data_IF_440620868971
#
_entry.id   IF_440620868971
#
_cell.length_a   1.000
_cell.length_b   1.000
_cell.length_c   1.000
_cell.angle_alpha   90.00
_cell.angle_beta   90.00
_cell.angle_gamma   90.00
#
_symmetry.space_group_name_H-M   'P 1'
#
loop_
_entity.id
_entity.type
_entity.pdbx_description
1 polymer ?
#
# COMPACT_ATOMS: atom_id res chain seq x y z
N UNK A 1 13.64 1.69 15.22
CA UNK A 1 13.31 1.85 13.49
C UNK A 1 11.92 0.78 13.58
N UNK A 2 10.99 1.02 12.93
CA UNK A 2 10.07 -0.09 12.73
C UNK A 2 10.06 -0.66 11.70
N UNK A 3 10.54 -2.10 11.31
CA UNK A 3 10.85 -3.15 10.21
C UNK A 3 9.49 -3.00 9.20
N UNK A 4 10.22 -3.11 7.70
CA UNK A 4 9.62 -2.53 6.77
C UNK A 4 8.89 -4.02 6.45
N UNK A 5 7.83 -3.99 6.23
CA UNK A 5 7.12 -5.26 5.72
C UNK A 5 7.09 -5.42 4.59
N UNK A 6 7.19 -6.12 3.34
CA UNK A 6 7.15 -6.52 2.30
C UNK A 6 6.41 -7.55 2.09
N UNK A 7 5.15 -7.31 1.06
CA UNK A 7 4.09 -8.57 0.25
C UNK A 7 4.80 -8.45 -1.52
N UNK A 8 5.18 -9.20 -1.60
CA UNK A 8 5.33 -9.86 -2.75
C UNK A 8 3.73 -9.83 -4.15
N UNK A 9 2.64 -10.44 -3.62
CA UNK A 9 1.50 -10.12 -4.43
C UNK A 9 0.67 -10.10 -3.20
N UNK A 10 0.08 -8.96 -3.33
CA UNK A 10 -1.05 -8.35 -2.57
C UNK A 10 -2.18 -7.83 -3.71
N UNK A 11 -3.23 -8.31 -3.26
CA UNK A 11 -4.75 -8.22 -4.73
C UNK A 11 -5.10 -6.50 -3.71
N UNK A 12 -4.87 -5.69 -4.54
CA UNK A 12 -6.21 -4.49 -4.00
C UNK A 12 -7.60 -4.69 -3.83
N UNK A 13 -8.01 -4.37 -2.52
CA UNK A 13 -9.66 -4.39 -2.22
C UNK A 13 -10.12 -3.25 -2.86
N UNK A 14 -9.30 -2.17 -2.36
CA UNK A 14 -9.90 -0.71 -2.11
C UNK A 14 -9.51 0.45 -2.30
N UNK A 15 -9.14 1.28 -2.16
CA UNK A 15 -8.76 2.83 -2.32
C UNK A 15 -9.48 3.45 -2.40
N UNK A 16 -9.87 4.62 -1.08
CA UNK A 16 -10.31 5.58 -0.91
C UNK A 16 -9.29 7.07 -0.97
N UNK A 17 -9.45 7.53 -2.01
CA UNK A 17 -8.75 8.75 -2.61
C UNK A 17 -9.21 10.11 -2.32
N UNK A 18 -9.29 10.37 -0.44
CA UNK A 18 -9.42 11.05 0.01
C UNK A 18 -8.53 12.49 0.64
N UNK A 19 -8.95 13.03 1.15
CA UNK A 19 -7.83 14.19 1.94
C UNK A 19 -8.24 14.28 3.54
N UNK A 20 -7.72 14.09 4.48
CA UNK A 20 -6.49 14.37 5.09
C UNK A 20 -5.46 13.55 4.34
N UNK A 21 -6.08 12.07 4.43
CA UNK A 21 -5.22 10.91 3.89
C UNK A 21 -6.08 9.26 3.21
N UNK A 22 -5.31 9.27 2.17
CA UNK A 22 -5.62 8.42 1.47
C UNK A 22 -5.61 7.07 2.41
N UNK A 23 -6.72 6.03 1.76
CA UNK A 23 -6.45 4.92 2.23
C UNK A 23 -6.57 3.60 1.26
N UNK A 24 -5.18 2.39 1.44
CA UNK A 24 -5.46 1.51 0.73
C UNK A 24 -5.49 -0.09 1.28
N UNK A 25 -6.20 -0.57 0.42
CA UNK A 25 -6.92 -1.68 1.77
C UNK A 25 -6.58 -3.03 0.44
N UNK A 26 -5.94 -4.30 1.00
CA UNK A 26 -5.41 -5.59 0.55
C UNK A 26 -5.69 -6.14 1.12
N UNK A 27 -5.73 -7.79 -0.25
CA UNK A 27 -5.82 -9.01 0.86
C UNK A 27 -4.04 -9.60 0.34
N UNK A 28 -3.72 -10.83 1.35
CA UNK A 28 -2.56 -11.21 1.34
C UNK A 28 -3.16 -12.55 1.77
N UNK A 29 -2.51 -13.87 0.80
CA UNK A 29 -2.13 -15.31 1.80
C UNK A 29 -0.69 -14.67 2.63
N UNK A 30 -0.97 -15.34 4.16
CA UNK A 30 -0.25 -15.46 4.72
C UNK A 30 1.05 -16.61 4.41
N UNK A 31 2.17 -16.76 5.31
CA UNK A 31 2.57 -18.16 5.15
C UNK A 31 1.98 -19.11 5.70
N UNK A 32 1.05 -18.94 6.28
CA UNK A 32 -0.16 -20.51 7.03
C UNK A 32 -1.50 -20.51 5.73
N UNK A 33 -1.65 -19.60 4.66
CA UNK A 33 -2.19 -19.86 4.21
C UNK A 33 -3.97 -19.57 4.68
N UNK A 34 -3.42 -18.08 5.45
CA UNK A 34 -4.96 -17.51 5.53
C UNK A 34 -4.80 -16.16 4.90
N UNK A 35 -5.64 -15.61 5.09
CA UNK A 35 -6.44 -14.55 3.89
C UNK A 35 -5.93 -13.65 5.05
N UNK A 36 -5.15 -12.77 5.03
CA UNK A 36 -5.21 -11.62 5.94
C UNK A 36 -5.61 -9.89 4.85
N UNK A 37 -6.49 -9.13 5.62
CA UNK A 37 -6.95 -8.09 5.09
C UNK A 37 -6.50 -6.96 5.98
N UNK A 38 -5.35 -6.24 4.90
CA UNK A 38 -4.54 -4.86 5.84
C UNK A 38 -5.16 -3.83 4.54
N UNK A 39 -5.08 -2.55 5.91
CA UNK A 39 -5.27 -1.15 5.65
C UNK A 39 -4.23 -0.44 5.68
N UNK A 40 -3.56 0.41 4.34
CA UNK A 40 -2.75 1.25 4.52
C UNK A 40 -2.96 2.93 4.60
N UNK A 41 -2.37 3.61 5.36
CA UNK A 41 -2.30 4.71 5.25
C UNK A 41 -1.59 5.32 4.42
N UNK A 42 -2.05 6.41 3.38
CA UNK A 42 -1.26 7.00 2.43
C UNK A 42 -1.16 8.68 2.50
N UNK A 43 -0.27 9.24 2.41
CA UNK A 43 -0.26 11.03 2.02
C UNK A 43 -1.76 11.89 1.33
N UNK A 44 -2.07 12.67 1.71
CA UNK A 44 -3.44 13.31 0.98
C UNK A 44 -2.62 13.29 -0.79
N UNK A 45 -4.10 13.63 -1.33
CA UNK A 45 -3.72 13.38 -3.12
C UNK A 45 -2.83 14.30 -3.40
N UNK A 46 -2.78 15.64 -2.64
CA UNK A 46 -2.00 16.83 -3.12
C UNK A 46 -0.37 16.48 -3.23
N UNK A 47 0.16 15.52 -1.83
CA UNK A 47 1.70 15.13 -2.05
C UNK A 47 1.70 14.06 -2.58
N UNK A 48 1.08 12.82 -3.21
CA UNK A 48 0.72 11.72 -4.42
C UNK A 48 0.65 11.73 -5.49
N UNK A 49 0.43 13.31 -5.93
CA UNK A 49 0.13 13.46 -7.00
C UNK A 49 1.26 13.72 -8.30
N UNK A 50 2.22 14.90 -7.90
CA UNK A 50 3.56 14.70 -8.03
C UNK A 50 4.26 13.42 -8.01
N UNK A 51 3.90 12.38 -7.43
CA UNK A 51 4.83 11.21 -7.53
C UNK A 51 4.13 10.01 -8.13
N UNK A 52 3.58 10.49 -9.52
CA UNK A 52 2.61 9.88 -10.26
C UNK A 52 1.65 8.80 -9.57
N UNK A 53 1.28 9.25 -8.48
CA UNK A 53 0.35 8.55 -8.12
C UNK A 53 -1.22 9.31 -8.89
N UNK A 54 -2.36 8.52 -8.63
CA UNK A 54 -3.08 9.04 -9.43
C UNK A 54 -5.05 7.84 -8.78
N UNK A 55 -5.87 8.60 -8.98
CA UNK A 55 -6.87 7.28 -8.94
C UNK A 55 -7.15 6.54 -9.38
N UNK A 56 -6.41 6.55 -10.57
CA UNK A 56 -6.33 5.06 -11.74
C UNK A 56 -4.97 4.61 -11.30
N UNK A 57 -4.40 5.34 -10.54
CA UNK A 57 -2.63 4.50 -11.18
C UNK A 57 -2.47 2.91 -10.27
N UNK A 58 -3.44 2.92 -9.20
CA UNK A 58 -3.98 1.50 -8.48
C UNK A 58 -5.51 1.66 -8.29
N UNK A 59 -5.92 0.50 -8.55
CA UNK A 59 -7.01 0.27 -8.60
C UNK A 59 -7.31 -1.28 -7.82
N UNK A 60 -8.61 -1.54 -7.24
CA UNK A 60 -9.40 -2.64 -7.08
C UNK A 60 -9.21 -3.77 -8.22
N UNK A 61 -8.75 -5.22 -7.38
CA UNK A 61 -8.12 -6.01 -8.22
C UNK A 61 -6.55 -6.12 -8.79
N UNK A 62 -6.19 -4.98 -8.92
CA UNK A 62 -4.65 -4.96 -8.83
C UNK A 62 -3.69 -6.06 -7.75
N UNK A 63 -2.99 -6.83 -8.68
CA UNK A 63 -2.17 -7.86 -8.01
C UNK A 63 -0.68 -6.96 -8.23
N UNK A 64 0.13 -6.15 -6.74
CA UNK A 64 1.12 -5.58 -6.22
C UNK A 64 1.55 -5.88 -5.46
N UNK A 65 3.19 -5.84 -5.75
CA UNK A 65 4.00 -5.69 -4.25
C UNK A 65 3.83 -4.47 -3.97
N UNK A 66 3.75 -4.42 -2.52
CA UNK A 66 3.94 -3.77 -1.47
C UNK A 66 4.72 -3.76 -0.42
N UNK A 67 5.26 -2.76 0.28
CA UNK A 67 6.38 -2.33 0.71
C UNK A 67 5.59 -1.26 1.84
N UNK A 68 5.71 -1.05 3.27
CA UNK A 68 5.20 -0.29 4.28
C UNK A 68 5.52 -1.09 5.85
N UNK A 69 5.76 0.35 6.27
CA UNK A 69 5.88 0.01 8.01
C UNK A 69 4.45 -0.13 8.67
N UNK A 70 4.10 -1.52 9.35
CA UNK A 70 3.39 -2.23 9.72
C UNK A 70 3.09 -1.25 11.48
N UNK A 71 1.89 -1.64 12.14
CA UNK A 71 1.76 -0.85 13.34
C UNK A 71 2.45 -1.63 14.19
N UNK A 72 3.07 -1.01 15.16
CA UNK A 72 4.04 -2.02 16.67
C UNK A 72 2.66 -2.90 17.30
N UNK A 73 1.22 -2.77 17.04
CA UNK A 73 0.19 -3.19 17.94
C UNK A 73 0.18 -4.78 17.58
N UNK A 74 0.71 -4.66 16.21
CA UNK A 74 0.02 -6.01 15.70
C UNK A 74 -1.05 -6.11 14.82
N UNK A 75 -2.04 -5.14 14.81
CA UNK A 75 -3.43 -5.28 13.71
C UNK A 75 -2.62 -5.14 12.42
N UNK A 76 -3.66 -5.55 11.51
CA UNK A 76 -3.29 -5.41 9.69
C UNK A 76 -3.14 -4.07 9.16
N UNK A 77 -2.41 -3.01 10.08
CA UNK A 77 -2.22 -1.87 9.82
C UNK A 77 -0.97 -1.23 9.26
N UNK A 78 -0.92 -0.45 8.59
CA UNK A 78 0.38 0.45 8.72
C UNK A 78 0.78 1.78 7.52
N UNK A 79 1.54 2.39 7.61
CA UNK A 79 1.90 3.34 6.54
C UNK A 79 2.39 2.58 5.36
N UNK A 80 2.36 3.10 4.07
CA UNK A 80 2.68 3.22 2.83
C UNK A 80 4.05 3.56 2.87
N UNK A 81 4.92 2.92 2.04
CA UNK A 81 6.02 3.50 1.39
C UNK A 81 5.87 3.45 0.35
N UNK A 82 6.12 2.00 -0.74
CA UNK A 82 6.00 2.13 -2.12
C UNK A 82 4.93 1.35 -2.51
N UNK A 83 4.22 1.19 -3.83
CA UNK A 83 3.69 0.05 -4.41
C UNK A 83 4.56 -0.13 -5.86
N UNK A 84 4.92 -1.19 -6.02
CA UNK A 84 5.50 -1.91 -7.38
C UNK A 84 3.99 -2.49 -8.41
N UNK A 85 3.85 -2.05 -9.49
CA UNK A 85 2.93 -2.46 -10.24
C UNK A 85 3.67 -3.89 -11.43
N UNK A 86 2.76 -4.46 -11.84
CA UNK A 86 3.09 -5.61 -12.86
C UNK A 86 4.00 -5.27 -13.74
N UNK A 87 3.77 -3.83 -14.32
CA UNK A 87 5.21 -3.46 -15.49
C UNK A 87 6.14 -2.51 -14.85
N UNK A 88 6.27 -2.93 -13.70
CA UNK A 88 7.42 -2.68 -13.09
C UNK A 88 7.73 -0.83 -12.11
N UNK A 89 6.45 -0.36 -13.08
CA UNK A 89 6.45 1.00 -12.65
C UNK A 89 6.52 0.72 -10.79
N UNK A 90 7.23 1.82 -10.15
CA UNK A 90 7.42 1.80 -8.42
C UNK A 90 6.61 3.06 -8.28
N UNK A 91 5.43 3.00 -7.54
CA UNK A 91 4.53 4.74 -7.19
C UNK A 91 5.56 4.54 -5.95
N UNK A 92 5.92 5.49 -5.28
CA UNK A 92 6.25 6.04 -3.86
C UNK A 92 5.46 7.15 -3.62
N UNK A 93 5.31 6.49 -2.03
CA UNK A 93 4.37 7.01 -1.40
C UNK A 93 4.93 8.31 -0.21
N UNK A 94 6.70 8.16 -0.11
CA UNK A 94 7.60 8.59 0.69
C UNK A 94 8.68 8.55 -0.20
N UNK A 95 9.51 9.25 -0.02
CA UNK A 95 11.16 9.24 -0.42
C UNK A 95 11.79 8.17 -0.30
N UNK A 96 12.61 7.28 -0.93
CA UNK A 96 13.41 6.30 -0.20
C UNK A 96 14.10 6.40 0.86
N UNK A 97 13.91 6.39 2.22
CA UNK A 97 15.35 6.85 3.39
C UNK A 97 16.41 5.89 3.60
#
# INVERSE_FOLDING_TARGET
MTNMVTFGKATITEIEWTNPHCQIRFDVMNDKGDLEHWTLEAPPPSMLAPREWSRKSLQAGDMVKIEFHAAKNGSPFGIIQRVTLPNGKILRAYPDR
#
